data_IF_476891674112
#
_entry.id   IF_476891674112
#
_cell.length_a   1.000
_cell.length_b   1.000
_cell.length_c   1.000
_cell.angle_alpha   90.00
_cell.angle_beta   90.00
_cell.angle_gamma   90.00
#
_symmetry.space_group_name_H-M   'P 1'
#
loop_
_entity.id
_entity.type
_entity.pdbx_description
1 polymer ?
#
# COMPACT_ATOMS: atom_id res chain seq x y z
N UNK A 1 10.47 -7.61 28.08
CA UNK A 1 10.09 -8.25 26.72
C UNK A 1 8.95 -7.16 26.12
N UNK A 2 9.33 -6.63 24.59
CA UNK A 2 8.37 -5.64 24.51
C UNK A 2 7.27 -6.33 23.41
N UNK A 3 7.19 -7.04 23.28
CA UNK A 3 6.18 -8.31 22.14
C UNK A 3 5.85 -7.46 20.65
N UNK A 4 6.70 -6.04 20.23
CA UNK A 4 6.70 -5.66 18.67
C UNK A 4 7.51 -6.90 17.86
N UNK A 5 7.09 -6.74 16.72
CA UNK A 5 6.85 -7.65 15.68
C UNK A 5 8.25 -7.41 15.12
N UNK A 6 9.17 -6.16 15.50
CA UNK A 6 10.20 -5.89 14.44
C UNK A 6 11.31 -6.52 14.73
N UNK A 7 11.36 -6.67 16.07
CA UNK A 7 12.95 -7.23 16.41
C UNK A 7 12.36 -8.97 17.49
N UNK A 8 13.25 -9.45 17.42
CA UNK A 8 13.51 -10.77 18.47
C UNK A 8 13.56 -10.42 19.66
N UNK A 9 13.22 -11.47 20.98
CA UNK A 9 12.94 -11.39 22.19
C UNK A 9 14.75 -10.59 22.87
N UNK A 10 16.21 -11.17 21.91
CA UNK A 10 17.17 -11.05 22.16
C UNK A 10 17.96 -9.65 22.12
N UNK A 11 16.82 -9.58 21.21
CA UNK A 11 17.47 -7.59 19.98
C UNK A 11 16.61 -6.47 20.80
N UNK A 12 15.78 -6.98 22.06
CA UNK A 12 14.87 -6.12 22.99
C UNK A 12 15.81 -5.06 23.51
N UNK A 13 15.80 -3.95 23.53
CA UNK A 13 16.52 -3.28 23.81
C UNK A 13 15.88 -2.19 25.41
N UNK A 14 14.59 -2.69 25.25
CA UNK A 14 13.69 -2.51 26.17
C UNK A 14 13.61 -3.33 27.68
N UNK A 15 13.90 -2.86 28.44
CA UNK A 15 14.20 -3.64 30.15
C UNK A 15 12.82 -3.50 30.54
N UNK A 16 11.39 -2.77 30.32
CA UNK A 16 10.06 -3.32 30.49
C UNK A 16 9.53 -4.42 30.09
N UNK A 17 8.91 -5.42 30.88
CA UNK A 17 7.99 -6.60 30.38
C UNK A 17 6.78 -5.70 30.07
N UNK A 18 6.21 -6.26 28.51
CA UNK A 18 4.64 -5.38 28.44
C UNK A 18 3.65 -7.13 28.50
N UNK A 19 2.86 -6.45 28.99
CA UNK A 19 1.72 -7.45 29.15
C UNK A 19 1.23 -8.41 27.64
N UNK A 20 1.07 -9.74 27.47
CA UNK A 20 1.01 -10.10 25.82
C UNK A 20 -0.78 -10.10 26.11
N UNK A 21 -1.06 -10.01 26.69
CA UNK A 21 -2.89 -9.93 26.60
C UNK A 21 -2.94 -8.51 26.27
N UNK A 22 -2.77 -7.54 27.67
CA UNK A 22 -3.82 -5.92 27.59
C UNK A 22 -2.61 -5.12 26.99
N UNK A 23 -1.30 -5.31 26.59
CA UNK A 23 -0.97 -4.46 26.20
C UNK A 23 -0.10 -3.75 26.89
N UNK A 24 -0.27 -3.36 28.35
CA UNK A 24 0.30 -2.48 28.98
C UNK A 24 1.73 -3.09 29.88
N UNK A 25 2.72 -2.25 30.09
CA UNK A 25 3.85 -2.64 30.65
C UNK A 25 3.70 -2.63 32.26
N UNK A 26 4.87 -3.55 32.92
CA UNK A 26 4.60 -3.68 34.11
C UNK A 26 4.88 -4.98 34.60
N UNK A 27 4.23 -6.07 34.25
CA UNK A 27 3.48 -6.91 34.63
C UNK A 27 3.59 -7.92 32.83
N UNK A 28 3.12 -9.73 32.96
CA UNK A 28 3.38 -10.24 32.59
C UNK A 28 2.21 -10.72 31.99
N UNK A 29 1.57 -11.39 30.88
CA UNK A 29 0.04 -12.22 30.56
C UNK A 29 -0.48 -13.47 31.53
N UNK A 30 0.21 -13.59 32.49
CA UNK A 30 -0.30 -14.87 33.03
C UNK A 30 -1.13 -14.41 34.23
N UNK A 31 -1.03 -13.58 35.17
CA UNK A 31 -1.98 -12.91 36.28
C UNK A 31 -3.05 -12.07 35.30
N UNK A 32 -2.96 -11.83 34.09
CA UNK A 32 -3.19 -10.32 33.74
C UNK A 32 -5.14 -10.68 34.06
N UNK A 33 -5.99 -9.86 34.00
CA UNK A 33 -7.52 -9.83 34.01
C UNK A 33 -8.28 -8.62 32.98
N UNK A 34 -7.23 -7.80 32.68
CA UNK A 34 -7.18 -6.93 31.62
C UNK A 34 -7.99 -7.45 30.67
N UNK A 35 -8.85 -6.53 30.03
CA UNK A 35 -9.15 -7.25 28.86
C UNK A 35 -8.14 -7.41 27.58
N UNK A 36 -7.98 -7.86 26.38
CA UNK A 36 -7.14 -7.85 25.36
C UNK A 36 -7.10 -6.95 24.80
N UNK A 37 -5.71 -6.43 24.24
CA UNK A 37 -5.51 -5.64 23.45
C UNK A 37 -4.06 -5.47 22.80
N UNK A 38 -4.31 -5.76 21.58
CA UNK A 38 -2.71 -5.84 20.72
C UNK A 38 -1.96 -4.57 20.30
N UNK A 39 -0.93 -4.68 21.04
CA UNK A 39 -0.33 -3.57 21.15
C UNK A 39 0.42 -3.21 19.36
N UNK A 40 0.07 -3.73 18.57
CA UNK A 40 0.51 -4.48 17.43
C UNK A 40 -0.39 -3.32 16.33
N UNK A 41 -1.66 -4.14 16.16
CA UNK A 41 -2.27 -3.45 15.76
C UNK A 41 -3.40 -2.74 16.29
N UNK A 42 -3.95 -2.70 17.67
CA UNK A 42 -4.49 -2.09 18.37
C UNK A 42 -6.21 -2.85 18.59
N UNK A 43 -6.62 -3.74 18.46
CA UNK A 43 -7.36 -5.15 17.91
C UNK A 43 -7.66 -5.86 19.12
N UNK A 44 -8.86 -6.07 19.54
CA UNK A 44 -9.21 -7.17 20.31
C UNK A 44 -8.96 -8.49 20.29
N UNK A 45 -7.64 -8.96 21.03
CA UNK A 45 -6.78 -9.91 20.85
C UNK A 45 -5.75 -9.69 21.32
N UNK A 46 -4.63 -10.69 22.06
CA UNK A 46 -3.30 -10.99 22.43
C UNK A 46 -2.25 -10.42 21.44
N UNK A 47 -1.23 -9.94 21.78
CA UNK A 47 -0.01 -9.43 20.51
C UNK A 47 0.29 -10.80 20.07
N UNK A 48 -0.10 -12.19 20.29
CA UNK A 48 0.57 -13.29 20.20
C UNK A 48 -0.69 -14.11 19.21
N UNK A 49 -1.42 -13.43 18.78
CA UNK A 49 -2.68 -13.93 17.53
C UNK A 49 -2.35 -13.76 16.50
N UNK A 50 -2.39 -15.40 15.93
CA UNK A 50 -1.85 -15.00 14.47
C UNK A 50 -2.67 -14.74 13.28
N UNK A 51 -3.79 -14.38 13.73
CA UNK A 51 -4.53 -13.75 12.85
C UNK A 51 -4.91 -11.72 12.61
N UNK A 52 -3.68 -11.52 13.70
CA UNK A 52 -3.34 -10.15 13.81
C UNK A 52 -2.87 -9.59 12.41
N UNK A 53 -3.69 -8.68 12.06
CA UNK A 53 -3.22 -8.12 10.57
C UNK A 53 -1.81 -7.77 10.77
N UNK A 54 -1.33 -7.36 11.37
CA UNK A 54 0.08 -6.51 11.30
C UNK A 54 0.88 -7.98 11.59
N UNK A 55 0.57 -8.88 12.12
CA UNK A 55 1.15 -10.28 12.23
C UNK A 55 1.52 -10.56 11.08
N UNK A 56 0.08 -10.61 9.99
CA UNK A 56 -0.14 -11.29 8.52
C UNK A 56 0.94 -10.54 7.41
N UNK A 57 0.79 -9.33 7.68
CA UNK A 57 2.05 -8.73 6.79
C UNK A 57 3.11 -8.71 7.26
N UNK A 58 3.70 -8.66 8.63
CA UNK A 58 5.19 -9.22 8.89
C UNK A 58 5.73 -10.79 8.17
N UNK A 59 4.86 -11.69 8.22
CA UNK A 59 5.41 -12.66 7.73
C UNK A 59 5.04 -12.47 6.57
N UNK A 60 4.50 -12.07 5.81
CA UNK A 60 4.44 -11.78 4.16
C UNK A 60 5.56 -11.28 3.96
N UNK A 61 6.36 -9.88 4.54
CA UNK A 61 7.46 -9.46 4.31
C UNK A 61 8.37 -10.61 4.55
N UNK A 62 8.61 -11.14 5.53
CA UNK A 62 9.54 -12.26 5.81
C UNK A 62 9.98 -13.26 5.02
N UNK A 63 8.65 -13.76 4.62
CA UNK A 63 8.69 -15.34 3.33
C UNK A 63 8.68 -14.22 2.22
N UNK A 64 8.57 -12.89 1.43
CA UNK A 64 8.97 -12.41 0.31
C UNK A 64 10.11 -12.09 0.86
N UNK A 65 11.17 -11.92 1.21
CA UNK A 65 12.53 -11.26 2.04
C UNK A 65 13.24 -12.77 1.86
N UNK A 66 12.85 -13.91 2.47
CA UNK A 66 13.07 -15.34 2.01
C UNK A 66 13.49 -15.85 0.97
N UNK A 67 12.59 -15.72 0.42
CA UNK A 67 12.06 -16.16 -1.20
C UNK A 67 13.35 -15.23 -2.36
N UNK A 68 12.98 -13.86 -2.41
CA UNK A 68 13.49 -12.71 -3.04
C UNK A 68 15.17 -11.89 -2.67
N UNK A 69 14.89 -12.05 -1.57
CA UNK A 69 16.33 -11.95 -0.98
C UNK A 69 16.13 -9.52 -0.36
N UNK A 70 17.07 -9.22 -0.49
CA UNK A 70 16.78 -7.37 -0.66
C UNK A 70 16.98 -7.25 1.01
N UNK A 71 16.40 -5.92 1.25
CA UNK A 71 16.63 -5.41 2.37
C UNK A 71 14.60 -5.24 2.72
N UNK A 72 14.37 -5.24 4.25
CA UNK A 72 13.03 -4.79 4.60
C UNK A 72 11.90 -3.88 3.93
N UNK A 73 12.81 -2.61 3.13
CA UNK A 73 12.00 -1.91 3.09
C UNK A 73 11.42 -2.52 1.53
N UNK A 74 12.57 -2.82 0.52
CA UNK A 74 11.37 -3.31 -0.47
C UNK A 74 10.84 -4.86 -0.48
N UNK A 75 11.19 -5.31 0.87
CA UNK A 75 10.08 -6.32 1.01
C UNK A 75 8.85 -6.11 1.27
N UNK A 76 8.59 -4.72 2.33
CA UNK A 76 7.30 -4.39 2.65
C UNK A 76 6.63 -3.16 1.05
N UNK A 77 7.30 -2.79 0.28
CA UNK A 77 7.04 -2.60 -1.13
C UNK A 77 6.66 -3.55 -2.07
N UNK A 78 7.03 -4.43 -1.81
CA UNK A 78 6.85 -5.52 -3.03
C UNK A 78 5.24 -6.15 -2.34
N UNK A 79 5.32 -6.41 -1.27
CA UNK A 79 3.99 -7.21 -0.78
C UNK A 79 2.62 -6.17 -0.34
N UNK A 80 2.75 -5.00 -0.38
CA UNK A 80 1.77 -3.23 -0.88
C UNK A 80 1.01 -3.92 -2.58
N UNK A 81 2.14 -3.83 -3.29
CA UNK A 81 2.16 -4.28 -4.75
C UNK A 81 1.18 -5.47 -5.09
N UNK A 82 1.49 -6.71 -4.49
CA UNK A 82 1.08 -7.68 -4.70
C UNK A 82 -0.52 -7.62 -4.11
N UNK A 83 -0.40 -7.13 -2.89
CA UNK A 83 -1.93 -6.99 -2.28
C UNK A 83 -3.08 -5.96 -3.54
N UNK A 84 -2.00 -5.11 -3.92
CA UNK A 84 -2.67 -4.34 -5.10
C UNK A 84 -3.46 -4.97 -6.27
N UNK A 85 -2.40 -6.09 -6.57
CA UNK A 85 -2.91 -6.49 -7.98
C UNK A 85 -4.10 -7.55 -7.81
N UNK A 86 -3.88 -8.32 -6.63
CA UNK A 86 -5.28 -8.98 -6.08
C UNK A 86 -6.08 -8.31 -5.82
N UNK A 87 -6.68 -7.23 -5.41
CA UNK A 87 -8.05 -6.13 -5.24
C UNK A 87 -8.27 -5.48 -6.14
N UNK A 88 -6.94 -5.41 -8.08
CA UNK A 88 -7.73 -5.24 -8.64
C UNK A 88 -8.16 -5.55 -9.33
N UNK A 89 -9.14 -5.03 -9.44
CA UNK A 89 -10.60 -6.30 -10.76
C UNK A 89 -10.05 -6.14 -12.08
N UNK A 90 -10.02 -7.37 -12.55
CA UNK A 90 -9.09 -7.45 -14.41
C UNK A 90 -9.90 -6.32 -15.18
N UNK A 91 -9.27 -5.29 -15.38
CA UNK A 91 -9.77 -4.36 -16.07
C UNK A 91 -10.49 -4.97 -17.38
N UNK A 92 -11.40 -4.55 -17.98
CA UNK A 92 -12.42 -4.87 -18.98
C UNK A 92 -11.40 -4.52 -20.63
N UNK A 93 -10.45 -3.56 -20.54
CA UNK A 93 -9.58 -3.66 -21.42
C UNK A 93 -8.76 -5.26 -21.95
N UNK A 94 -8.88 -5.97 -20.91
CA UNK A 94 -8.23 -7.35 -21.26
C UNK A 94 -8.92 -8.32 -22.10
N UNK A 95 -10.22 -7.77 -22.04
CA UNK A 95 -11.30 -8.64 -22.59
C UNK A 95 -11.05 -8.62 -24.18
N UNK A 96 -11.05 -7.48 -24.66
CA UNK A 96 -10.94 -6.91 -25.98
C UNK A 96 -9.62 -7.67 -26.57
N UNK A 97 -8.61 -7.67 -26.05
CA UNK A 97 -7.34 -8.07 -26.41
C UNK A 97 -7.43 -9.75 -27.54
N UNK A 98 -8.91 -10.27 -27.32
CA UNK A 98 -9.02 -11.77 -27.92
C UNK A 98 -10.07 -11.93 -29.04
N UNK A 99 -10.45 -10.41 -29.30
CA UNK A 99 -11.33 -10.48 -30.70
C UNK A 99 -11.00 -11.42 -31.98
N UNK A 100 -11.51 -12.17 -32.39
CA UNK A 100 -12.03 -13.57 -33.36
C UNK A 100 -11.05 -12.69 -34.29
N UNK A 101 -9.95 -13.61 -35.12
CA UNK A 101 -8.98 -13.12 -36.51
C UNK A 101 -9.79 -13.26 -37.10
N UNK A 102 -10.03 -11.49 -37.66
CA UNK A 102 -11.38 -11.63 -39.06
C UNK A 102 -10.59 -12.19 -40.51
N UNK A 103 -11.20 -13.20 -40.79
CA UNK A 103 -11.39 -13.46 -41.97
C UNK A 103 -11.40 -12.59 -42.88
N UNK A 104 -10.56 -12.09 -43.66
CA UNK A 104 -10.61 -11.46 -44.75
C UNK A 104 -11.25 -12.47 -45.51
N UNK A 105 -12.63 -11.58 -46.08
CA UNK A 105 -13.06 -11.88 -47.25
C UNK A 105 -13.47 -10.89 -48.57
N UNK A 106 -12.88 -10.68 -49.65
CA UNK A 106 -12.82 -10.29 -50.77
C UNK A 106 -13.72 -8.75 -50.88
N UNK A 107 -13.91 -7.82 -51.38
CA UNK A 107 -14.91 -7.12 -51.54
C UNK A 107 -15.56 -7.18 -53.08
N UNK A 108 -16.63 -6.66 -52.59
CA UNK A 108 -18.53 -7.20 -53.77
C UNK A 108 -18.07 -5.35 -54.05
N UNK A 109 -17.94 -4.90 -54.82
CA UNK A 109 -18.27 -3.47 -55.45
C UNK A 109 -19.82 -3.59 -56.05
N UNK A 110 -20.51 -2.34 -55.33
CA UNK A 110 -21.47 -1.87 -56.43
C UNK A 110 -21.77 -0.64 -55.91
N UNK A 111 -21.75 0.42 -56.68
CA UNK A 111 -21.60 1.50 -56.50
C UNK A 111 -23.26 2.13 -56.49
N UNK A 112 -23.74 3.54 -55.89
CA UNK A 112 -24.84 3.95 -56.30
C UNK A 112 -24.53 5.67 -55.68
N UNK A 113 -24.57 6.14 -56.62
CA UNK A 113 -24.36 7.56 -56.35
C UNK A 113 -25.82 8.28 -56.26
N UNK A 114 -26.04 9.48 -55.61
CA UNK A 114 -25.72 10.72 -55.62
C UNK A 114 -27.02 11.47 -54.08
N UNK A 115 -26.52 12.49 -53.85
CA UNK A 115 -26.58 13.75 -53.34
C UNK A 115 -26.00 14.62 -52.37
N UNK A 116 -25.78 15.74 -52.72
CA UNK A 116 -24.51 16.65 -51.72
C UNK A 116 -25.20 17.52 -51.29
N UNK A 117 -25.43 18.10 -49.91
CA UNK A 117 -24.96 19.54 -49.77
C UNK A 117 -25.47 20.19 -48.62
N UNK A 118 -25.48 21.05 -47.14
CA UNK A 118 -23.53 21.78 -47.07
C UNK A 118 -24.17 21.50 -45.11
N UNK A 119 -22.50 21.19 -44.87
CA UNK A 119 -22.17 22.37 -43.98
C UNK A 119 -22.46 22.80 -42.99
N UNK A 120 -21.55 22.53 -42.13
CA UNK A 120 -21.35 23.81 -41.08
C UNK A 120 -20.18 23.17 -40.04
N UNK A 121 -18.43 23.62 -40.16
CA UNK A 121 -17.34 23.73 -39.89
C UNK A 121 -17.66 24.55 -38.46
N UNK A 122 -16.53 23.64 -37.66
CA UNK A 122 -16.11 25.01 -36.82
C UNK A 122 -14.95 24.19 -35.62
N UNK A 123 -13.54 24.29 -36.90
CA UNK A 123 -12.64 24.92 -36.59
C UNK A 123 -11.90 24.80 -34.61
N UNK A 124 -10.91 24.58 -34.53
CA UNK A 124 -9.86 24.25 -33.38
C UNK A 124 -9.89 25.67 -32.52
N UNK A 125 -9.52 25.74 -31.21
CA UNK A 125 -9.13 26.61 -30.60
C UNK A 125 -7.80 25.46 -29.45
N UNK A 126 -6.70 26.19 -29.88
CA UNK A 126 -5.91 25.35 -28.69
C UNK A 126 -5.70 26.09 -27.56
N UNK A 127 -5.86 26.00 -26.05
CA UNK A 127 -4.55 26.38 -25.57
C UNK A 127 -5.10 25.96 -23.80
N UNK A 128 -4.14 25.73 -23.10
CA UNK A 128 -2.63 25.74 -22.91
C UNK A 128 -2.79 25.89 -21.12
N UNK A 129 -1.70 24.64 -21.34
CA UNK A 129 -0.77 24.69 -20.17
C UNK A 129 -0.79 25.76 -19.21
N UNK A 130 -0.80 26.17 -17.89
CA UNK A 130 0.04 26.76 -16.66
C UNK A 130 0.63 25.78 -15.74
N UNK A 131 2.09 25.50 -15.98
CA UNK A 131 2.66 25.79 -15.14
C UNK A 131 2.82 26.99 -13.94
N UNK A 132 2.93 26.60 -12.99
CA UNK A 132 3.84 27.60 -12.10
C UNK A 132 4.31 26.60 -10.98
N UNK A 133 5.54 26.75 -11.18
CA UNK A 133 6.80 26.57 -10.37
C UNK A 133 7.09 27.43 -8.79
N UNK A 134 7.45 26.85 -7.53
CA UNK A 134 7.72 27.69 -6.50
C UNK A 134 8.00 28.97 -6.01
N UNK A 135 8.63 29.35 -4.78
CA UNK A 135 9.50 28.78 -4.03
C UNK A 135 9.27 29.14 -2.31
N UNK A 136 10.47 28.31 -1.60
CA UNK A 136 10.80 29.15 -0.37
C UNK A 136 10.22 29.49 0.78
N UNK A 137 10.66 29.59 2.49
CA UNK A 137 12.09 29.27 2.69
C UNK A 137 11.97 28.79 4.36
N UNK A 138 12.69 28.07 5.05
CA UNK A 138 13.73 28.49 5.71
C UNK A 138 13.39 29.16 7.36
N UNK A 139 13.67 28.25 8.50
CA UNK A 139 15.20 28.65 9.39
C UNK A 139 14.27 28.68 10.90
N UNK A 140 14.88 27.64 11.35
CA UNK A 140 15.63 28.02 12.97
C UNK A 140 14.87 27.95 14.11
N UNK A 141 14.71 26.33 15.13
CA UNK A 141 15.46 26.97 16.75
C UNK A 141 16.04 25.63 16.98
N UNK A 142 17.12 25.78 17.63
CA UNK A 142 17.91 24.87 18.39
C UNK A 142 17.59 25.58 19.74
N UNK A 143 18.34 24.88 20.99
CA UNK A 143 17.33 23.83 22.39
C UNK A 143 18.00 25.07 23.65
N UNK A 144 17.33 24.29 24.75
CA UNK A 144 17.60 25.13 25.82
C UNK A 144 17.45 23.93 26.81
N UNK A 145 18.63 24.28 28.05
CA UNK A 145 18.84 23.32 28.84
C UNK A 145 18.15 22.95 30.32
N UNK A 146 18.92 22.25 30.92
CA UNK A 146 19.11 22.24 32.52
C UNK A 146 17.36 22.68 33.59
N UNK A 147 17.19 22.04 34.32
CA UNK A 147 16.98 22.30 35.71
C UNK A 147 16.75 20.21 36.35
N UNK A 148 17.79 19.94 37.30
CA UNK A 148 17.78 19.56 38.40
C UNK A 148 16.67 19.74 39.27
N UNK A 149 16.11 18.48 39.81
CA UNK A 149 16.14 18.38 41.39
C UNK A 149 15.77 17.21 42.01
#
# INVERSE_FOLDING_TARGET
MCHRFEHGRDRCRKNIDVCVKCGEPGHRGEECDRSHKCINCKGDHPASSKNCPNYMEEQAILRYRAHNGGTFGQARAAVVVEVEKELRPKLYAQAVRGGPARRVTAPVTTQNKTENLPIAQNSATKKARPTNDSPKANESRKPQELQKT
#
